data_IF_738810215028
#
_entry.id   IF_738810215028
#
_cell.length_a   1.000
_cell.length_b   1.000
_cell.length_c   1.000
_cell.angle_alpha   90.00
_cell.angle_beta   90.00
_cell.angle_gamma   90.00
#
_symmetry.space_group_name_H-M   'P 1'
#
loop_
_entity.id
_entity.type
_entity.pdbx_description
1 polymer ?
#
# COMPACT_ATOMS: atom_id res chain seq x y z
N UNK A 1 68.49 11.83 5.36
CA UNK A 1 67.92 11.23 3.95
C UNK A 1 66.34 11.28 4.08
N UNK A 2 66.42 11.85 2.86
CA UNK A 2 64.93 11.62 2.10
C UNK A 2 63.30 12.30 2.81
N UNK A 3 62.65 13.05 2.54
CA UNK A 3 62.19 14.03 1.92
C UNK A 3 61.00 14.48 1.66
N UNK A 4 60.38 15.77 2.31
CA UNK A 4 58.97 16.02 2.41
C UNK A 4 59.03 16.57 0.52
N UNK A 5 57.81 15.76 -0.07
CA UNK A 5 57.21 16.31 -1.21
C UNK A 5 56.31 17.11 -0.95
N UNK A 6 56.17 17.60 -1.16
CA UNK A 6 54.79 19.08 -1.79
C UNK A 6 54.43 19.02 -3.28
N UNK A 7 53.65 18.80 -3.57
CA UNK A 7 52.59 18.72 -5.40
C UNK A 7 51.84 19.57 -4.85
N UNK A 8 51.98 21.04 -5.60
CA UNK A 8 50.69 22.20 -5.98
C UNK A 8 50.33 21.36 -7.41
N UNK A 9 49.09 20.99 -7.50
CA UNK A 9 48.67 20.93 -8.70
C UNK A 9 47.61 22.22 -8.68
N UNK A 10 47.61 23.82 -9.80
CA UNK A 10 47.39 24.30 -10.10
C UNK A 10 46.24 23.85 -10.83
N UNK A 11 44.76 24.42 -10.77
CA UNK A 11 43.82 24.31 -11.42
C UNK A 11 42.97 25.51 -11.64
N UNK A 12 43.21 25.65 -12.86
CA UNK A 12 42.20 27.23 -13.92
C UNK A 12 40.84 27.09 -13.62
N UNK A 13 40.58 28.14 -12.92
CA UNK A 13 39.17 28.77 -12.94
C UNK A 13 38.27 29.05 -14.46
N UNK A 14 37.54 28.35 -14.59
CA UNK A 14 36.83 28.83 -16.51
C UNK A 14 35.30 30.22 -15.84
N UNK A 15 35.71 31.34 -15.89
CA UNK A 15 34.18 31.80 -16.09
C UNK A 15 33.36 31.91 -16.59
N UNK A 16 32.07 31.63 -15.61
CA UNK A 16 30.28 32.27 -16.94
C UNK A 16 30.04 31.42 -17.42
N UNK A 17 28.61 31.33 -16.90
CA UNK A 17 27.04 31.01 -17.01
C UNK A 17 26.85 29.61 -17.32
N UNK A 18 26.22 28.94 -16.59
CA UNK A 18 24.45 28.18 -17.00
C UNK A 18 24.01 27.99 -15.94
N UNK A 19 23.37 28.56 -14.87
CA UNK A 19 22.54 28.05 -14.25
C UNK A 19 21.48 26.90 -14.26
N UNK A 20 22.20 25.85 -13.67
CA UNK A 20 21.77 24.38 -14.05
C UNK A 20 21.48 24.21 -12.93
N UNK A 21 20.16 24.32 -12.29
CA UNK A 21 19.96 23.60 -10.85
C UNK A 21 20.14 22.64 -10.72
N UNK A 22 21.19 21.67 -10.06
CA UNK A 22 21.40 20.75 -9.53
C UNK A 22 19.57 20.41 -9.21
N UNK A 23 19.53 19.79 -9.59
CA UNK A 23 17.89 19.07 -8.48
C UNK A 23 18.31 17.87 -8.18
N UNK A 24 19.36 17.86 -6.39
CA UNK A 24 19.48 17.08 -5.70
C UNK A 24 18.27 15.88 -5.43
N UNK A 25 18.27 14.97 -6.25
CA UNK A 25 17.60 14.38 -6.02
C UNK A 25 17.68 13.14 -5.41
N UNK A 26 17.25 13.56 -3.99
CA UNK A 26 17.50 12.48 -3.01
C UNK A 26 16.92 11.41 -2.74
N UNK A 27 17.31 10.52 -3.99
CA UNK A 27 17.16 8.82 -3.89
C UNK A 27 17.98 8.77 -2.31
N UNK A 28 16.59 8.77 -1.51
CA UNK A 28 16.76 7.96 -0.45
C UNK A 28 16.61 6.54 -0.85
N UNK A 29 17.48 5.81 -0.83
CA UNK A 29 17.96 4.62 -0.76
C UNK A 29 16.84 3.62 0.52
N UNK A 30 15.85 3.50 0.66
CA UNK A 30 14.99 2.78 1.33
C UNK A 30 15.76 1.64 1.37
N UNK A 31 16.46 1.20 2.55
CA UNK A 31 16.93 -0.42 2.90
C UNK A 31 16.32 -1.08 2.04
N UNK A 32 16.69 -1.64 1.48
CA UNK A 32 16.59 -2.86 0.33
C UNK A 32 15.49 -4.18 0.10
N UNK A 33 14.56 -3.67 1.28
CA UNK A 33 13.00 -4.44 1.06
C UNK A 33 12.37 -4.51 0.19
N UNK A 34 11.95 -4.99 -0.69
CA UNK A 34 11.44 -5.08 -1.79
C UNK A 34 9.67 -5.41 -0.72
N UNK A 35 8.54 -4.52 -1.25
CA UNK A 35 7.54 -4.43 -0.27
C UNK A 35 6.31 -3.78 -1.67
N UNK A 36 5.41 -4.51 -1.29
CA UNK A 36 3.97 -4.53 -2.01
C UNK A 36 2.72 -4.90 -1.14
N UNK A 37 1.30 -4.13 -1.39
CA UNK A 37 0.69 -4.52 -0.45
C UNK A 37 -0.82 -4.10 -1.91
N UNK A 38 -1.50 -4.40 -1.84
CA UNK A 38 -2.76 -4.58 -2.38
C UNK A 38 -3.95 -5.33 -1.99
N UNK A 39 -4.55 -4.54 -1.56
CA UNK A 39 -6.40 -4.99 -1.03
C UNK A 39 -7.37 -4.78 -2.08
N UNK A 40 -8.55 -5.45 -2.04
CA UNK A 40 -9.52 -5.38 -2.63
C UNK A 40 -10.64 -6.23 -2.04
N UNK A 41 -11.80 -5.48 -2.41
CA UNK A 41 -13.20 -6.06 -1.80
C UNK A 41 -14.40 -5.65 -3.19
N UNK A 42 -14.57 -6.12 -3.49
CA UNK A 42 -16.33 -6.13 -3.97
C UNK A 42 -17.23 -7.33 -4.56
N UNK A 43 -18.33 -6.96 -5.23
CA UNK A 43 -19.34 -8.18 -5.67
C UNK A 43 -20.06 -7.91 -7.04
N UNK A 44 -20.55 -8.81 -7.56
CA UNK A 44 -21.05 -8.57 -8.86
C UNK A 44 -22.88 -8.31 -8.69
N UNK A 45 -23.33 -7.60 -8.14
CA UNK A 45 -24.75 -7.75 -7.99
C UNK A 45 -25.63 -7.25 -9.18
N UNK A 46 -26.89 -7.15 -9.10
CA UNK A 46 -27.98 -6.85 -9.91
C UNK A 46 -27.60 -5.55 -11.27
N UNK A 47 -26.78 -4.40 -10.00
CA UNK A 47 -26.48 -3.21 -10.24
C UNK A 47 -25.05 -3.09 -11.19
N UNK A 48 -24.89 -3.95 -11.47
CA UNK A 48 -23.65 -4.55 -12.48
C UNK A 48 -22.20 -5.15 -10.97
N UNK A 49 -20.73 -4.28 -11.16
CA UNK A 49 -19.85 -4.68 -10.19
C UNK A 49 -19.27 -3.64 -9.61
N UNK A 50 -19.29 -3.99 -8.55
CA UNK A 50 -19.14 -2.69 -7.20
C UNK A 50 -17.83 -3.19 -6.18
N UNK A 51 -16.98 -2.37 -6.41
CA UNK A 51 -15.61 -2.68 -5.54
C UNK A 51 -15.08 -1.04 -5.43
N UNK A 52 -14.12 -1.51 -4.20
CA UNK A 52 -12.90 -0.88 -3.72
C UNK A 52 -11.89 -1.14 -4.18
N UNK A 53 -10.62 -0.70 -4.64
CA UNK A 53 -9.56 -1.43 -4.35
C UNK A 53 -8.12 -0.45 -4.13
N UNK A 54 -7.22 -0.36 -3.27
CA UNK A 54 -6.08 -0.01 -3.02
C UNK A 54 -5.18 -1.04 -3.65
N UNK A 55 -3.55 -0.40 -4.01
CA UNK A 55 -2.48 -0.14 -4.14
C UNK A 55 -1.33 0.26 -3.98
N UNK A 56 -0.52 -0.11 -3.15
CA UNK A 56 1.13 0.72 -2.44
C UNK A 56 1.96 -0.36 -3.60
N UNK A 57 2.70 -0.07 -4.47
CA UNK A 57 3.71 -0.07 -5.48
C UNK A 57 5.41 0.05 -4.99
N UNK A 58 6.08 -1.05 -5.03
CA UNK A 58 7.66 -0.73 -4.48
C UNK A 58 8.16 0.63 -4.92
N UNK A 59 7.55 1.54 -5.31
CA UNK A 59 8.06 2.83 -5.45
C UNK A 59 7.66 3.92 -4.81
N UNK A 60 6.47 3.07 -4.02
CA UNK A 60 5.68 4.52 -3.12
C UNK A 60 3.98 4.80 -3.52
N UNK A 61 3.83 4.86 -5.11
CA UNK A 61 2.87 5.05 -5.47
C UNK A 61 2.03 4.02 -4.98
N UNK A 62 0.66 5.20 -4.41
CA UNK A 62 -0.18 4.40 -3.88
C UNK A 62 -1.48 5.00 -5.23
N UNK A 63 -2.03 3.59 -5.69
CA UNK A 63 -3.63 3.67 -6.47
C UNK A 63 -4.66 3.26 -5.55
N UNK A 64 -5.64 3.72 -5.75
CA UNK A 64 -6.87 3.62 -5.39
C UNK A 64 -8.03 3.53 -6.41
N UNK A 65 -8.41 2.76 -6.62
CA UNK A 65 -9.89 2.66 -7.29
C UNK A 65 -11.21 2.46 -6.12
N UNK A 66 -12.07 3.31 -6.55
CA UNK A 66 -13.87 2.67 -6.01
C UNK A 66 -14.86 3.41 -7.21
N UNK A 67 -15.59 1.77 -7.15
CA UNK A 67 -16.52 1.94 -8.06
C UNK A 67 -17.94 1.72 -7.49
N UNK A 68 -18.57 2.72 -6.82
CA UNK A 68 -19.81 2.44 -6.30
C UNK A 68 -21.20 2.43 -7.69
N UNK A 69 -21.76 1.37 -7.79
CA UNK A 69 -23.09 1.87 -8.84
C UNK A 69 -24.46 2.31 -7.81
N UNK A 70 -23.80 2.88 -7.24
CA UNK A 70 -24.91 3.82 -6.30
C UNK A 70 -25.06 5.30 -7.00
N UNK A 71 -26.40 5.39 -7.79
CA UNK A 71 -26.60 6.53 -8.29
C UNK A 71 -25.84 7.21 -9.57
N UNK A 72 -25.30 6.24 -10.56
CA UNK A 72 -24.62 6.16 -11.48
C UNK A 72 -23.47 7.10 -11.07
N UNK A 73 -23.18 6.85 -9.88
CA UNK A 73 -21.40 8.21 -9.69
C UNK A 73 -20.41 7.10 -10.39
N UNK A 74 -19.76 8.31 -10.93
CA UNK A 74 -18.29 7.78 -11.66
C UNK A 74 -17.36 7.03 -10.66
N UNK A 75 -17.02 6.15 -11.71
CA UNK A 75 -15.98 5.48 -11.11
C UNK A 75 -14.65 6.74 -10.63
N UNK A 76 -14.47 6.36 -8.91
CA UNK A 76 -13.46 6.94 -8.64
C UNK A 76 -11.76 6.62 -8.62
N UNK A 77 -11.02 7.01 -9.44
CA UNK A 77 -9.68 6.83 -9.29
C UNK A 77 -8.56 7.39 -9.08
N UNK A 78 -7.94 7.28 -8.25
CA UNK A 78 -7.03 8.50 -7.66
C UNK A 78 -5.30 7.64 -7.54
N UNK A 79 -4.87 8.51 -7.70
CA UNK A 79 -2.74 7.99 -7.58
C UNK A 79 -2.31 9.47 -7.22
N UNK A 80 -1.02 8.36 -5.59
CA UNK A 80 -0.52 9.64 -5.33
C UNK A 80 1.23 8.92 -4.59
N UNK A 81 2.36 9.64 -4.96
CA UNK A 81 3.31 9.30 -4.37
C UNK A 81 3.23 9.38 -2.88
N UNK A 82 3.33 8.29 -2.25
CA UNK A 82 3.87 8.64 -0.61
C UNK A 82 5.44 8.92 -0.32
N UNK A 83 5.03 9.56 1.20
CA UNK A 83 6.55 9.61 1.25
C UNK A 83 7.16 8.15 2.07
N UNK A 84 8.21 8.30 2.71
CA UNK A 84 8.94 7.25 3.06
C UNK A 84 8.20 6.74 4.20
N UNK A 85 7.92 7.60 5.02
CA UNK A 85 7.68 7.53 6.31
C UNK A 85 6.20 7.16 6.26
N UNK A 86 5.12 7.03 5.35
CA UNK A 86 4.12 6.15 5.08
C UNK A 86 4.31 5.33 5.17
N UNK A 87 5.35 4.72 4.06
CA UNK A 87 5.48 3.27 3.99
C UNK A 87 6.15 2.23 4.96
N UNK A 88 7.04 3.05 5.42
CA UNK A 88 7.83 2.43 6.64
C UNK A 88 6.28 2.31 8.31
N UNK A 89 5.21 3.08 8.22
CA UNK A 89 3.84 3.10 8.87
C UNK A 89 3.45 1.97 8.48
N UNK A 90 2.81 1.91 7.05
CA UNK A 90 2.08 0.95 6.89
C UNK A 90 2.99 -0.14 6.61
N UNK A 91 4.52 -0.63 6.82
CA UNK A 91 4.84 -2.26 6.61
C UNK A 91 5.20 -2.63 8.54
N UNK A 92 4.84 -1.27 9.32
CA UNK A 92 4.53 -2.07 10.51
C UNK A 92 3.75 -2.01 11.08
N UNK A 93 2.40 -1.77 10.21
CA UNK A 93 0.68 -1.59 10.67
C UNK A 93 0.82 -3.52 10.47
N UNK A 94 1.52 -3.87 9.36
CA UNK A 94 1.36 -5.60 8.44
C UNK A 94 1.73 -6.01 9.25
N UNK A 95 3.45 -5.71 9.50
CA UNK A 95 4.16 -6.56 10.78
C UNK A 95 3.57 -6.74 12.05
N UNK A 96 3.23 -6.19 12.92
CA UNK A 96 2.38 -5.85 14.14
C UNK A 96 1.15 -6.78 14.18
N UNK A 97 0.38 -7.01 12.89
CA UNK A 97 -0.80 -7.71 12.91
C UNK A 97 -0.58 -9.30 12.67
N UNK A 98 1.32 -9.28 12.68
CA UNK A 98 1.16 -10.64 12.31
C UNK A 98 0.33 -11.78 11.19
N UNK A 99 -0.33 -11.12 10.64
CA UNK A 99 -0.88 -11.35 9.22
C UNK A 99 0.22 -12.70 7.98
N UNK A 100 1.76 -12.09 8.36
CA UNK A 100 2.47 -13.04 7.58
C UNK A 100 2.30 -14.66 7.89
N UNK A 101 1.89 -14.54 9.47
CA UNK A 101 1.89 -16.02 9.91
C UNK A 101 0.34 -17.30 9.57
N UNK A 102 -0.14 -15.97 9.11
CA UNK A 102 -1.67 -16.87 8.63
C UNK A 102 -1.81 -17.17 7.24
N UNK A 103 -3.10 -18.25 7.13
CA UNK A 103 -3.11 -19.41 6.48
C UNK A 103 -4.51 -18.73 5.93
N UNK A 104 -5.11 -18.90 4.51
CA UNK A 104 -6.58 -18.90 4.39
C UNK A 104 -7.27 -19.86 4.01
N UNK A 105 -6.83 -21.15 3.78
CA UNK A 105 -6.87 -23.09 3.21
C UNK A 105 -8.59 -23.25 4.59
N UNK A 106 -8.50 -22.43 5.79
CA UNK A 106 -9.69 -22.61 6.33
C UNK A 106 -10.78 -21.53 6.31
N UNK A 107 -10.46 -19.98 5.31
CA UNK A 107 -11.39 -19.15 5.10
C UNK A 107 -12.39 -19.23 4.04
N UNK A 108 -13.67 -19.07 4.78
CA UNK A 108 -14.56 -19.20 3.66
C UNK A 108 -14.09 -18.36 2.54
N UNK A 109 -14.60 -19.51 1.28
CA UNK A 109 -14.73 -19.23 0.34
C UNK A 109 -15.32 -17.98 -0.85
N UNK A 110 -14.87 -17.16 -1.83
CA UNK A 110 -15.85 -15.78 -2.53
C UNK A 110 -17.15 -16.67 -2.93
N UNK A 111 -18.04 -15.84 -2.57
CA UNK A 111 -19.29 -16.11 -2.71
C UNK A 111 -20.12 -14.81 -3.37
N UNK A 112 -21.66 -15.50 -3.57
CA UNK A 112 -22.58 -14.24 -4.75
C UNK A 112 -22.33 -12.39 -3.48
N UNK A 113 -22.14 -12.86 -2.66
CA UNK A 113 -22.63 -11.98 -1.36
C UNK A 113 -21.08 -10.87 -1.48
N UNK A 114 -19.29 -11.59 -2.15
CA UNK A 114 -18.73 -10.70 -2.53
C UNK A 114 -17.48 -11.51 -2.23
N UNK A 115 -16.23 -10.74 -2.61
CA UNK A 115 -15.14 -11.37 -2.35
C UNK A 115 -13.96 -10.46 -2.08
N UNK A 116 -13.18 -10.98 -0.64
CA UNK A 116 -11.93 -10.04 -0.12
C UNK A 116 -10.88 -10.70 -0.93
N UNK A 117 -9.85 -9.92 -1.27
CA UNK A 117 -8.26 -10.12 -1.52
C UNK A 117 -7.13 -9.36 -0.61
N UNK A 118 -6.34 -10.27 -0.36
CA UNK A 118 -5.33 -9.45 0.18
C UNK A 118 -3.90 -9.80 0.21
N UNK A 119 -2.61 -9.06 -0.94
CA UNK A 119 -1.63 -9.50 -1.52
C UNK A 119 -0.44 -8.46 -0.50
N UNK A 120 0.46 -9.30 0.01
CA UNK A 120 1.31 -8.72 0.77
C UNK A 120 3.16 -9.17 0.64
N UNK A 121 3.83 -8.65 0.19
CA UNK A 121 5.08 -8.73 -0.32
C UNK A 121 6.10 -7.91 0.76
N UNK A 122 6.81 -8.26 1.25
CA UNK A 122 7.74 -7.76 2.66
C UNK A 122 8.40 -8.31 3.05
N UNK A 123 10.10 -7.85 2.16
CA UNK A 123 11.17 -8.66 2.33
C UNK A 123 10.84 -9.69 2.10
N UNK A 124 11.46 -11.36 2.42
CA UNK A 124 11.04 -12.30 1.83
C UNK A 124 9.86 -13.08 1.96
N UNK A 125 8.95 -12.49 2.71
CA UNK A 125 7.87 -12.96 2.91
C UNK A 125 6.61 -12.70 1.91
N UNK A 126 5.97 -13.45 1.55
CA UNK A 126 4.79 -13.09 0.44
C UNK A 126 3.55 -13.99 0.55
N UNK A 127 2.60 -13.19 0.74
CA UNK A 127 0.87 -13.96 1.41
C UNK A 127 0.34 -13.31 0.25
N UNK A 128 -0.95 -14.27 0.12
CA UNK A 128 -1.96 -14.04 -1.33
C UNK A 128 -2.97 -14.66 -0.68
N UNK A 129 -3.96 -13.75 0.12
CA UNK A 129 -5.02 -14.47 0.46
C UNK A 129 -6.64 -13.81 0.06
N UNK A 130 -7.54 -14.99 -0.25
CA UNK A 130 -8.66 -14.69 -0.64
C UNK A 130 -10.05 -15.41 0.12
N UNK A 131 -11.05 -14.17 0.42
CA UNK A 131 -12.25 -14.95 1.54
C UNK A 131 -13.28 -14.35 0.84
N UNK A 132 -14.33 -14.81 1.26
CA UNK A 132 -15.57 -14.49 1.34
C UNK A 132 -15.80 -12.76 1.88
N UNK A 133 -16.58 -11.84 1.46
CA UNK A 133 -17.13 -10.60 2.16
C UNK A 133 -17.70 -10.94 3.57
N UNK A 134 -16.73 -10.25 4.61
CA UNK A 134 -16.26 -10.50 5.45
C UNK A 134 -17.79 -8.94 6.42
N UNK A 135 -18.60 -9.37 6.68
CA UNK A 135 -20.00 -8.58 7.24
C UNK A 135 -19.67 -7.82 8.88
N UNK A 136 -19.19 -8.54 9.04
CA UNK A 136 -19.07 -8.61 11.15
C UNK A 136 -18.01 -9.41 11.93
N UNK A 137 -18.03 -9.12 13.19
CA UNK A 137 -17.18 -10.41 14.13
C UNK A 137 -17.81 -11.56 14.32
N UNK A 138 -19.69 -11.49 14.22
CA UNK A 138 -19.88 -12.48 14.04
C UNK A 138 -19.73 -13.74 12.87
N UNK A 139 -19.30 -12.97 11.62
CA UNK A 139 -19.09 -14.20 10.49
C UNK A 139 -17.58 -14.48 10.99
N UNK A 140 -16.86 -13.65 11.38
CA UNK A 140 -15.63 -13.82 12.02
C UNK A 140 -15.49 -15.02 13.07
N UNK A 141 -16.80 -15.32 13.96
CA UNK A 141 -16.93 -16.00 14.88
C UNK A 141 -17.59 -17.23 14.95
N UNK A 142 -18.15 -17.57 13.84
CA UNK A 142 -18.89 -18.17 13.11
C UNK A 142 -17.58 -19.59 12.15
N UNK A 143 -16.88 -18.94 11.71
CA UNK A 143 -15.69 -19.34 10.80
C UNK A 143 -14.76 -20.57 11.09
N UNK A 144 -14.60 -21.14 10.23
CA UNK A 144 -13.31 -22.78 10.76
C UNK A 144 -12.00 -21.99 11.44
N UNK A 145 -12.00 -20.49 11.03
CA UNK A 145 -10.38 -19.93 11.49
C UNK A 145 -10.72 -18.80 12.38
N UNK A 146 -11.26 -19.07 13.54
CA UNK A 146 -11.59 -16.95 13.64
C UNK A 146 -10.29 -16.67 14.19
N UNK A 147 -9.32 -17.16 14.28
CA UNK A 147 -8.02 -16.68 15.20
C UNK A 147 -7.50 -15.64 13.77
N UNK A 148 -6.89 -16.21 12.76
CA UNK A 148 -6.29 -15.51 11.71
C UNK A 148 -7.32 -14.17 10.64
N UNK A 149 -8.63 -14.79 10.92
CA UNK A 149 -9.86 -14.32 10.39
C UNK A 149 -10.42 -12.90 10.82
N UNK A 150 -9.95 -13.16 12.33
CA UNK A 150 -9.92 -12.03 12.88
C UNK A 150 -8.56 -10.65 12.94
N UNK A 151 -7.30 -11.20 12.92
CA UNK A 151 -6.28 -10.56 12.43
C UNK A 151 -6.20 -10.06 11.07
N UNK A 152 -6.73 -10.95 10.04
CA UNK A 152 -7.65 -9.95 8.93
C UNK A 152 -8.20 -9.41 8.77
N UNK A 153 -9.20 -9.29 9.44
CA UNK A 153 -10.48 -8.20 9.71
C UNK A 153 -9.77 -7.15 10.36
N UNK A 154 -9.05 -7.13 11.25
CA UNK A 154 -8.49 -5.75 12.16
C UNK A 154 -7.62 -5.25 10.73
N UNK A 155 -6.53 -6.04 10.66
CA UNK A 155 -5.84 -5.51 10.09
C UNK A 155 -6.49 -4.79 8.82
N UNK A 156 -7.14 -4.92 8.05
CA UNK A 156 -8.41 -4.84 6.83
C UNK A 156 -8.70 -3.41 7.33
N UNK A 157 -9.37 -2.94 8.15
CA UNK A 157 -10.10 -1.59 8.87
C UNK A 157 -8.95 -0.61 8.98
N UNK A 158 -7.59 -1.18 9.71
CA UNK A 158 -6.43 -0.19 10.22
C UNK A 158 -5.90 0.09 8.14
N UNK A 159 -5.62 -0.62 7.28
CA UNK A 159 -5.21 -0.52 5.67
C UNK A 159 -6.31 1.09 5.39
N UNK A 160 -7.61 0.32 5.45
CA UNK A 160 -8.77 1.43 5.04
C UNK A 160 -8.67 2.46 5.62
N UNK A 161 -8.34 2.74 6.70
CA UNK A 161 -8.62 4.14 7.38
C UNK A 161 -7.25 4.86 7.33
N UNK A 162 -5.91 4.19 7.17
CA UNK A 162 -5.07 5.23 6.33
C UNK A 162 -5.03 5.17 5.08
N UNK A 163 -5.48 4.76 4.33
CA UNK A 163 -5.86 4.75 2.78
C UNK A 163 -7.14 5.61 2.97
N UNK A 164 -7.94 6.13 3.25
CA UNK A 164 -8.97 6.92 3.17
C UNK A 164 -8.85 7.79 3.86
N UNK A 165 -7.77 8.15 4.57
CA UNK A 165 -7.21 9.05 5.10
C UNK A 165 -6.29 10.17 4.46
N UNK A 166 -5.29 9.21 3.77
CA UNK A 166 -4.29 10.11 2.77
C UNK A 166 -5.17 10.35 1.36
N UNK A 167 -6.36 9.67 0.85
CA UNK A 167 -6.98 10.03 -0.24
C UNK A 167 -7.90 10.75 -0.10
N UNK A 168 -8.67 11.04 1.41
CA UNK A 168 -9.75 12.27 1.59
C UNK A 168 -8.84 13.93 1.73
N UNK A 169 -7.77 13.68 2.55
CA UNK A 169 -7.14 14.58 2.76
C UNK A 169 -6.24 15.24 1.63
N UNK A 170 -5.95 14.20 0.81
CA UNK A 170 -4.70 15.11 -0.29
C UNK A 170 -6.08 15.30 -1.21
N UNK A 171 -6.92 14.36 -2.07
CA UNK A 171 -8.05 14.95 -3.21
C UNK A 171 -9.16 16.07 -2.66
N UNK A 172 -9.42 15.86 -1.24
CA UNK A 172 -10.65 16.90 -0.71
C UNK A 172 -11.56 15.39 -1.07
N UNK A 173 -11.96 14.42 -1.32
CA UNK A 173 -13.28 13.93 -1.58
C UNK A 173 -13.26 13.36 -0.13
N UNK A 174 -14.50 13.07 -0.39
CA UNK A 174 -14.98 11.72 0.41
C UNK A 174 -14.66 9.97 0.06
N UNK A 175 -13.79 9.28 0.98
CA UNK A 175 -13.71 8.48 0.62
C UNK A 175 -15.52 7.20 0.87
N UNK A 176 -16.00 7.07 -0.20
CA UNK A 176 -17.18 6.13 -0.35
C UNK A 176 -16.88 4.54 0.34
N UNK A 177 -17.44 4.41 1.64
CA UNK A 177 -17.25 3.09 2.40
C UNK A 177 -17.65 1.68 1.69
#
# INVERSE_FOLDING_TARGET
>A
VAAILKTSHNLTIPSHSSSSSIHLQVHIIMDGEEFYCRYYVGHKGKYGHEFMEFEFNPDGLLRYANNSNYKNDIMIRKEVNCSPAVIEELKRIIQESEITREDDNQWPEPDRVGRQELEVKIGNEHISFTCAKIGSLLDVQESSDPEGLRIFYYLVQDLKCLVFSLIGLHFKIKPIP
#
